data_IF_028812022392
#
_entry.id   IF_028812022392
#
_cell.length_a   1.000
_cell.length_b   1.000
_cell.length_c   1.000
_cell.angle_alpha   90.00
_cell.angle_beta   90.00
_cell.angle_gamma   90.00
#
_symmetry.space_group_name_H-M   'P 1'
#
loop_
_entity.id
_entity.type
_entity.pdbx_description
1 polymer ?
#
# COMPACT_ATOMS: atom_id res chain seq x y z
N UNK A 1 -12.39 -12.00 -5.25
CA UNK A 1 -13.90 -10.60 -6.39
C UNK A 1 -14.00 -11.06 -7.14
N UNK A 2 -13.91 -12.62 -7.60
CA UNK A 2 -14.93 -12.95 -8.87
C UNK A 2 -16.84 -12.60 -8.47
N UNK A 3 -17.21 -12.76 -7.51
CA UNK A 3 -18.61 -12.29 -7.39
C UNK A 3 -18.65 -10.86 -7.89
N UNK A 4 -18.09 -9.92 -7.39
CA UNK A 4 -18.13 -8.44 -7.96
C UNK A 4 -17.58 -7.79 -9.50
N UNK A 5 -16.70 -9.18 -9.80
CA UNK A 5 -16.56 -9.12 -11.51
C UNK A 5 -17.61 -9.67 -12.28
N UNK A 6 -18.21 -10.38 -11.88
CA UNK A 6 -19.23 -11.16 -12.64
C UNK A 6 -20.59 -10.23 -12.46
N UNK A 7 -20.84 -9.37 -11.07
CA UNK A 7 -22.09 -8.68 -11.14
C UNK A 7 -21.45 -7.07 -12.46
N UNK A 8 -20.17 -6.96 -12.43
CA UNK A 8 -19.67 -5.41 -12.92
C UNK A 8 -20.21 -5.87 -14.68
N UNK A 9 -20.05 -7.18 -14.96
CA UNK A 9 -20.00 -7.99 -15.88
C UNK A 9 -21.38 -8.05 -16.53
N UNK A 10 -22.64 -7.78 -15.57
CA UNK A 10 -24.10 -8.06 -15.73
C UNK A 10 -24.42 -6.64 -15.87
N UNK A 11 -23.75 -5.42 -15.13
CA UNK A 11 -24.46 -4.54 -15.23
C UNK A 11 -24.10 -3.27 -16.60
N UNK A 12 -24.95 -2.75 -17.20
CA UNK A 12 -24.92 -1.82 -18.12
C UNK A 12 -23.92 -0.63 -17.36
N UNK A 13 -23.08 0.15 -18.19
CA UNK A 13 -22.25 1.25 -17.63
C UNK A 13 -23.50 2.17 -17.14
N UNK A 14 -23.04 3.08 -15.80
CA UNK A 14 -23.70 3.77 -14.52
C UNK A 14 -24.60 2.86 -14.36
N UNK A 15 -25.27 1.54 -14.52
CA UNK A 15 -25.84 1.20 -13.42
C UNK A 15 -25.36 0.90 -11.90
N UNK A 16 -26.68 0.61 -11.46
CA UNK A 16 -26.73 0.98 -9.77
C UNK A 16 -25.88 -0.78 -9.29
N UNK A 17 -25.33 -0.63 -8.14
CA UNK A 17 -25.08 -2.05 -7.59
C UNK A 17 -25.41 -1.53 -6.00
N UNK A 18 -26.01 -2.04 -5.26
CA UNK A 18 -26.71 -1.83 -3.85
C UNK A 18 -26.27 -3.36 -3.09
N UNK A 19 -25.28 -2.95 -2.21
CA UNK A 19 -24.72 -4.23 -1.29
C UNK A 19 -24.32 -3.59 -0.04
N UNK A 20 -24.24 -4.91 1.06
CA UNK A 20 -24.30 -4.84 2.34
C UNK A 20 -22.95 -5.66 3.12
N UNK A 21 -22.06 -5.21 3.96
CA UNK A 21 -20.95 -6.04 4.19
C UNK A 21 -20.51 -5.98 6.06
N UNK A 22 -20.25 -6.93 6.55
CA UNK A 22 -19.73 -6.59 7.94
C UNK A 22 -18.15 -6.81 7.68
N UNK A 23 -17.98 -5.38 8.91
CA UNK A 23 -16.83 -4.68 8.52
C UNK A 23 -16.13 -5.58 9.98
N UNK A 24 -14.82 -5.68 10.55
CA UNK A 24 -13.90 -6.00 11.20
C UNK A 24 -14.39 -6.10 12.57
N UNK A 25 -14.88 -3.95 12.87
CA UNK A 25 -15.48 -3.27 13.92
C UNK A 25 -16.91 -3.72 14.01
N UNK A 26 -17.62 -4.04 12.95
CA UNK A 26 -18.95 -4.69 13.46
C UNK A 26 -18.73 -6.14 13.82
N UNK A 27 -18.05 -6.84 13.36
CA UNK A 27 -18.13 -8.19 13.63
C UNK A 27 -17.04 -8.36 15.49
N UNK A 28 -16.26 -7.19 15.59
CA UNK A 28 -15.59 -7.37 16.67
C UNK A 28 -16.65 -7.14 17.94
N UNK A 29 -17.95 -5.67 17.49
CA UNK A 29 -19.09 -5.71 18.42
C UNK A 29 -19.72 -6.74 18.29
N UNK A 30 -20.21 -7.61 17.68
CA UNK A 30 -20.99 -8.80 17.72
C UNK A 30 -20.91 -9.86 18.45
N UNK A 31 -19.15 -10.29 18.74
CA UNK A 31 -18.88 -11.81 19.76
C UNK A 31 -18.54 -10.46 21.04
N UNK A 32 -18.73 -9.55 21.41
CA UNK A 32 -18.86 -8.67 22.39
C UNK A 32 -20.19 -8.33 22.95
N UNK A 33 -20.93 -8.57 21.97
CA UNK A 33 -22.66 -8.75 22.54
C UNK A 33 -22.92 -10.10 22.63
N UNK A 34 -22.59 -11.03 22.06
CA UNK A 34 -22.98 -12.14 22.25
C UNK A 34 -22.50 -13.20 23.45
N UNK A 35 -21.01 -12.61 23.56
CA UNK A 35 -19.89 -13.62 25.00
C UNK A 35 -19.88 -12.18 25.80
N UNK A 36 -19.77 -12.64 27.26
CA UNK A 36 -19.07 -12.03 27.98
C UNK A 36 -17.59 -10.58 27.63
N UNK A 37 -17.01 -10.15 28.41
CA UNK A 37 -15.71 -9.14 27.59
C UNK A 37 -15.00 -10.35 27.12
N UNK A 38 -14.51 -10.93 28.65
CA UNK A 38 -13.43 -11.90 28.60
C UNK A 38 -13.84 -12.97 27.52
N UNK A 39 -14.49 -13.64 27.72
CA UNK A 39 -14.44 -14.97 26.48
C UNK A 39 -14.67 -14.13 25.36
N UNK A 40 -15.42 -12.95 25.04
CA UNK A 40 -15.53 -12.34 23.66
C UNK A 40 -14.31 -11.56 22.95
N UNK A 41 -13.29 -11.38 23.67
CA UNK A 41 -12.10 -11.59 23.51
C UNK A 41 -11.01 -12.39 23.03
N UNK A 42 -11.30 -13.77 23.97
CA UNK A 42 -10.45 -14.48 23.75
C UNK A 42 -11.28 -15.43 21.91
N UNK A 43 -12.42 -15.52 22.18
CA UNK A 43 -13.23 -16.16 20.83
C UNK A 43 -12.72 -15.34 19.67
N UNK A 44 -13.15 -14.12 19.65
CA UNK A 44 -12.91 -12.72 18.93
C UNK A 44 -11.23 -12.90 18.02
N UNK A 45 -10.37 -13.07 19.18
CA UNK A 45 -9.35 -13.18 18.60
C UNK A 45 -8.41 -14.40 18.03
N UNK A 46 -9.56 -15.53 18.26
CA UNK A 46 -9.38 -17.03 17.35
C UNK A 46 -9.69 -16.78 15.98
N UNK A 47 -11.33 -16.24 16.08
CA UNK A 47 -11.76 -15.64 14.79
C UNK A 47 -11.11 -14.39 14.09
N UNK A 48 -10.55 -13.52 14.48
CA UNK A 48 -9.34 -12.88 13.99
C UNK A 48 -8.11 -14.01 13.17
N UNK A 49 -7.58 -14.34 14.23
CA UNK A 49 -6.38 -15.01 13.40
C UNK A 49 -7.09 -16.34 12.16
N UNK A 50 -8.05 -17.04 12.70
CA UNK A 50 -8.75 -17.47 11.46
C UNK A 50 -9.14 -16.87 10.18
N UNK A 51 -9.76 -15.79 10.32
CA UNK A 51 -10.56 -15.23 9.13
C UNK A 51 -9.43 -13.74 8.57
N UNK A 52 -8.58 -13.15 9.42
CA UNK A 52 -7.71 -12.35 8.94
C UNK A 52 -6.60 -12.65 8.98
N UNK A 53 -5.83 -13.16 9.30
CA UNK A 53 -4.20 -13.83 9.49
C UNK A 53 -3.92 -14.61 8.66
N UNK A 54 -4.57 -16.16 8.70
CA UNK A 54 -4.32 -17.28 7.80
C UNK A 54 -4.51 -16.72 6.29
N UNK A 55 -5.29 -15.94 5.72
CA UNK A 55 -5.90 -16.02 4.38
C UNK A 55 -4.60 -15.05 3.98
N UNK A 56 -3.72 -14.53 4.78
CA UNK A 56 -2.78 -13.63 4.29
C UNK A 56 -1.10 -13.95 4.32
N UNK A 57 -0.76 -15.52 4.76
CA UNK A 57 0.07 -15.68 5.25
C UNK A 57 0.32 -17.09 3.88
N UNK A 58 1.15 -16.87 3.37
CA UNK A 58 1.36 -17.97 2.13
C UNK A 58 1.06 -19.29 2.66
N UNK A 59 1.57 -20.24 3.72
CA UNK A 59 1.80 -21.39 4.26
C UNK A 59 0.08 -21.87 4.41
N UNK A 60 -0.30 -20.81 5.19
CA UNK A 60 -1.68 -21.32 5.36
C UNK A 60 -2.96 -20.89 4.37
N UNK A 61 -2.93 -19.94 3.59
CA UNK A 61 -3.34 -19.47 2.57
C UNK A 61 -4.26 -20.81 1.61
N UNK A 62 -3.72 -21.59 1.60
CA UNK A 62 -4.17 -22.61 0.91
C UNK A 62 -5.08 -23.73 1.59
N UNK A 63 -4.85 -23.70 2.89
CA UNK A 63 -5.21 -24.78 4.04
C UNK A 63 -6.40 -23.55 4.16
N UNK A 64 -6.47 -21.92 4.61
CA UNK A 64 -7.94 -21.30 4.49
C UNK A 64 -8.88 -21.28 3.49
N UNK A 65 -8.08 -21.64 2.10
CA UNK A 65 -9.38 -21.38 1.11
C UNK A 65 -9.98 -22.52 0.76
N UNK A 66 -9.32 -23.59 0.97
CA UNK A 66 -9.74 -25.16 1.26
C UNK A 66 -10.83 -25.47 1.99
N UNK A 67 -10.98 -25.07 3.11
CA UNK A 67 -11.79 -25.61 4.34
C UNK A 67 -13.10 -24.00 4.07
N UNK A 68 -12.56 -22.88 3.66
CA UNK A 68 -13.93 -21.86 3.67
C UNK A 68 -13.76 -21.54 2.23
N UNK A 69 -13.55 -21.65 1.02
CA UNK A 69 -13.68 -21.15 -0.24
C UNK A 69 -13.58 -19.90 0.07
N UNK A 70 -13.28 -19.26 0.89
CA UNK A 70 -13.02 -17.73 0.57
C UNK A 70 -14.14 -17.28 0.67
N UNK A 71 -15.31 -17.48 1.21
CA UNK A 71 -16.00 -17.08 2.27
C UNK A 71 -16.09 -16.53 3.50
N UNK A 72 -16.82 -15.83 4.19
CA UNK A 72 -16.57 -15.30 5.34
C UNK A 72 -15.39 -14.88 6.02
N UNK A 73 -14.50 -13.88 5.19
CA UNK A 73 -13.60 -12.95 5.79
C UNK A 73 -13.33 -11.65 6.21
N UNK A 74 -12.93 -11.87 7.57
CA UNK A 74 -12.99 -10.45 7.96
C UNK A 74 -11.86 -9.28 7.28
N UNK A 75 -12.48 -8.61 6.83
CA UNK A 75 -12.58 -7.29 6.24
C UNK A 75 -12.60 -6.29 6.66
N UNK A 76 -11.73 -5.42 6.48
CA UNK A 76 -11.87 -4.37 6.58
C UNK A 76 -12.73 -3.17 5.89
N UNK A 77 -13.61 -1.90 5.87
CA UNK A 77 -14.25 -1.18 5.18
C UNK A 77 -13.72 -0.57 4.14
N UNK A 78 -12.11 -0.07 4.98
CA UNK A 78 -11.35 0.10 3.49
C UNK A 78 -11.16 -0.86 2.48
N UNK A 79 -11.09 -1.93 2.57
CA UNK A 79 -10.49 -2.74 1.92
C UNK A 79 -11.93 -3.56 1.15
N UNK A 80 -12.77 -3.64 1.50
CA UNK A 80 -14.24 -3.63 0.71
C UNK A 80 -14.39 -2.45 -0.16
N UNK A 81 -14.34 -1.11 0.26
CA UNK A 81 -14.09 -0.42 -0.54
C UNK A 81 -12.63 -0.46 -1.79
N UNK A 82 -11.73 -0.86 -1.08
CA UNK A 82 -10.96 -0.60 -2.43
C UNK A 82 -10.79 -2.01 -3.52
N UNK A 83 -11.79 -3.05 -3.06
CA UNK A 83 -11.78 -4.24 -3.56
C UNK A 83 -13.11 -3.68 -4.89
N UNK A 84 -14.16 -2.90 -4.28
CA UNK A 84 -15.29 -2.37 -5.15
C UNK A 84 -14.30 -1.35 -6.61
N UNK A 85 -13.60 -0.36 -6.30
CA UNK A 85 -12.88 0.36 -6.88
C UNK A 85 -12.07 -0.72 -7.81
N UNK A 86 -11.02 -1.89 -7.83
CA UNK A 86 -10.83 -2.61 -8.43
C UNK A 86 -11.47 -3.26 -9.45
N UNK A 87 -12.93 -3.75 -9.04
CA UNK A 87 -13.57 -4.09 -10.00
C UNK A 87 -14.74 -3.59 -10.48
N UNK A 88 -14.44 -2.25 -11.02
CA UNK A 88 -14.64 -1.29 -11.50
C UNK A 88 -16.30 -0.49 -11.18
N UNK A 89 -15.94 -0.53 -10.09
CA UNK A 89 -17.57 0.20 -8.67
C UNK A 89 -16.65 1.34 -8.54
N UNK A 90 -17.79 2.85 -8.40
CA UNK A 90 -17.32 3.89 -8.01
C UNK A 90 -18.06 3.91 -6.76
N UNK A 91 -18.13 4.35 -5.16
CA UNK A 91 -18.68 4.59 -4.21
C UNK A 91 -19.67 5.98 -4.41
N UNK A 92 -20.74 5.93 -4.29
CA UNK A 92 -21.91 6.91 -4.50
C UNK A 92 -21.53 6.85 -2.85
N UNK A 93 -22.86 6.32 -2.00
CA UNK A 93 -22.59 6.50 -0.87
C UNK A 93 -22.69 5.38 0.09
N UNK A 94 -22.00 5.58 1.17
CA UNK A 94 -21.93 4.05 2.57
C UNK A 94 -22.98 4.84 3.55
N UNK A 95 -23.46 3.94 4.47
CA UNK A 95 -24.36 3.78 5.59
C UNK A 95 -24.37 2.72 6.56
N UNK A 96 -24.26 2.98 7.74
CA UNK A 96 -24.17 1.92 8.74
C UNK A 96 -25.81 1.85 8.98
N UNK A 97 -25.99 0.65 9.23
CA UNK A 97 -27.91 0.54 9.57
C UNK A 97 -27.64 -0.85 9.96
N UNK A 98 -28.18 -0.75 11.60
CA UNK A 98 -28.02 -1.93 12.19
C UNK A 98 -26.58 -2.76 12.60
N UNK A 99 -25.55 -2.24 12.57
CA UNK A 99 -24.48 -2.78 12.76
C UNK A 99 -23.99 -3.32 11.37
N UNK A 100 -24.62 -3.04 10.45
CA UNK A 100 -24.19 -3.32 9.14
C UNK A 100 -23.74 -2.74 8.05
N UNK A 101 -22.68 -2.06 7.45
CA UNK A 101 -22.48 -0.97 6.60
C UNK A 101 -23.34 -1.40 4.98
N UNK A 102 -23.41 -0.62 4.61
CA UNK A 102 -24.51 -0.67 3.25
C UNK A 102 -23.88 0.30 2.45
N UNK A 103 -23.76 -0.04 1.60
CA UNK A 103 -22.54 0.59 -0.23
C UNK A 103 -24.04 0.72 -1.22
N UNK A 104 -23.71 2.04 -2.04
CA UNK A 104 -24.45 1.92 -3.33
C UNK A 104 -23.01 2.50 -4.05
N UNK A 105 -23.06 1.70 -5.02
CA UNK A 105 -22.32 1.68 -5.81
C UNK A 105 -22.74 1.79 -7.23
N UNK A 106 -21.80 2.72 -7.89
CA UNK A 106 -22.06 2.85 -9.63
C UNK A 106 -21.10 2.36 -10.28
N UNK A 107 -21.55 1.45 -11.50
CA UNK A 107 -20.61 1.02 -12.34
C UNK A 107 -19.78 1.68 -13.11
N UNK A 108 -18.93 2.31 -13.20
CA UNK A 108 -18.20 3.35 -13.78
C UNK A 108 -16.91 2.74 -14.31
N UNK A 109 -15.87 1.69 -14.42
CA UNK A 109 -15.19 1.12 -15.17
C UNK A 109 -15.54 -0.65 -15.13
N UNK A 110 -14.55 -1.13 -16.13
CA UNK A 110 -14.65 -2.37 -16.33
C UNK A 110 -13.51 -2.83 -14.84
N UNK A 111 -13.41 -3.86 -14.34
CA UNK A 111 -12.85 -4.56 -13.33
C UNK A 111 -11.50 -4.74 -14.16
N UNK A 112 -10.09 -4.58 -13.23
CA UNK A 112 -8.93 -4.34 -13.26
C UNK A 112 -8.06 -5.75 -13.43
N UNK A 113 -7.55 -6.36 -14.64
CA UNK A 113 -6.98 -7.15 -14.61
C UNK A 113 -5.66 -7.69 -13.63
N UNK A 114 -4.60 -7.02 -12.93
CA UNK A 114 -3.72 -6.63 -12.12
C UNK A 114 -3.75 -7.87 -11.75
N UNK A 115 -2.62 -8.91 -12.00
CA UNK A 115 -2.83 -10.23 -11.52
C UNK A 115 -2.55 -10.50 -9.98
N UNK A 116 -1.56 -9.37 -9.69
CA UNK A 116 -0.95 -9.65 -7.97
C UNK A 116 -1.24 -8.26 -7.04
N UNK A 117 -3.04 -8.26 -6.96
CA UNK A 117 -3.19 -7.44 -5.90
C UNK A 117 -2.64 -7.90 -4.27
N UNK A 118 -1.22 -7.96 -4.24
CA UNK A 118 -0.77 -8.45 -3.13
C UNK A 118 -1.49 -8.92 -1.97
N UNK A 119 -1.27 -9.66 -1.50
CA UNK A 119 -2.08 -9.89 -0.29
C UNK A 119 -1.32 -10.50 0.97
N UNK A 120 -0.58 -10.49 1.01
CA UNK A 120 0.97 -10.69 1.96
C UNK A 120 1.22 -9.42 2.79
N UNK A 121 1.80 -9.87 4.17
CA UNK A 121 2.31 -8.61 4.96
C UNK A 121 3.80 -7.97 3.82
N UNK A 122 4.29 -8.66 2.95
CA UNK A 122 5.58 -8.44 2.45
C UNK A 122 5.09 -8.09 1.13
N UNK A 123 5.42 -6.61 0.68
CA UNK A 123 5.15 -6.04 -0.71
C UNK A 123 6.34 -6.42 -1.29
N UNK A 124 6.38 -6.20 -2.62
CA UNK A 124 7.54 -6.06 -3.63
C UNK A 124 6.82 -4.62 -4.42
N UNK A 125 7.92 -3.57 -4.27
CA UNK A 125 7.69 -2.99 -5.55
C UNK A 125 8.67 -2.39 -6.73
N UNK A 126 8.22 -2.47 -7.69
CA UNK A 126 8.93 -2.46 -9.46
C UNK A 126 9.45 -1.00 -8.86
N UNK A 127 10.83 -0.96 -9.11
CA UNK A 127 11.87 0.73 -8.92
C UNK A 127 12.77 -0.24 -10.00
N UNK A 128 13.88 1.26 -10.39
CA UNK A 128 14.95 1.60 -11.47
C UNK A 128 15.77 1.25 -10.15
N UNK A 129 16.96 0.93 -10.57
CA UNK A 129 18.33 0.47 -10.31
C UNK A 129 19.25 1.11 -10.76
N UNK A 130 20.69 0.09 -10.71
CA UNK A 130 21.76 0.56 -11.25
C UNK A 130 21.40 0.29 -13.06
N UNK A 131 22.06 0.78 -13.90
CA UNK A 131 22.08 0.78 -15.50
C UNK A 131 20.88 0.52 -15.74
N UNK A 132 19.34 1.37 -15.45
CA UNK A 132 18.59 1.28 -15.71
C UNK A 132 17.28 -0.42 -15.09
N UNK A 133 18.09 -1.36 -14.96
CA UNK A 133 17.81 -2.71 -14.45
C UNK A 133 16.76 -2.34 -13.36
N UNK A 134 15.58 -3.44 -13.54
CA UNK A 134 14.39 -3.14 -12.68
C UNK A 134 15.18 -3.84 -11.40
N UNK A 135 14.23 -3.67 -10.07
CA UNK A 135 14.89 -3.96 -8.96
C UNK A 135 13.28 -3.99 -8.09
N UNK A 136 13.21 -4.98 -7.32
CA UNK A 136 11.83 -5.18 -6.86
C UNK A 136 12.57 -4.80 -4.71
N UNK A 137 12.14 -3.62 -4.76
CA UNK A 137 12.32 -3.32 -3.61
C UNK A 137 11.04 -3.67 -2.14
N UNK A 138 12.15 -4.77 -1.36
CA UNK A 138 10.91 -5.42 -0.65
C UNK A 138 10.94 -4.64 0.50
N UNK A 139 9.18 -4.41 0.99
CA UNK A 139 8.88 -3.50 1.87
C UNK A 139 7.79 -3.85 2.84
N UNK A 140 7.38 -3.84 3.99
CA UNK A 140 5.97 -4.21 4.83
C UNK A 140 4.99 -3.59 4.18
N UNK A 141 3.63 -4.39 4.33
CA UNK A 141 2.91 -3.35 3.94
C UNK A 141 2.52 -3.22 5.15
N UNK A 142 2.07 -1.70 5.11
CA UNK A 142 1.07 -0.65 5.90
C UNK A 142 -0.12 -0.26 5.77
N UNK A 143 -0.55 -0.62 5.28
CA UNK A 143 -2.03 -0.19 3.82
C UNK A 143 -2.86 -1.15 3.88
N UNK A 144 -3.99 -0.73 4.21
CA UNK A 144 -5.22 -1.95 3.77
C UNK A 144 -5.10 -2.34 2.76
N UNK A 145 -5.17 -4.26 2.20
CA UNK A 145 -5.48 -4.21 0.84
C UNK A 145 -5.96 -4.00 -0.26
N UNK A 146 -6.24 -3.59 -1.02
CA UNK A 146 -6.38 -2.44 -2.21
C UNK A 146 -7.14 -1.31 -2.09
N UNK A 147 -6.59 -0.61 -0.95
CA UNK A 147 -6.40 0.72 -0.93
C UNK A 147 -5.44 1.50 -1.91
N UNK A 148 -4.52 0.70 -2.26
CA UNK A 148 -4.34 1.95 -3.57
C UNK A 148 -5.12 2.21 -4.44
N UNK A 149 -6.34 1.26 -5.14
CA UNK A 149 -7.22 1.49 -6.02
C UNK A 149 -8.22 2.67 -5.44
N UNK A 150 -7.92 3.35 -3.74
CA UNK A 150 -8.74 3.92 -3.52
C UNK A 150 -7.78 5.87 -3.69
N UNK A 151 -7.12 5.80 -4.41
CA UNK A 151 -6.13 6.77 -4.43
C UNK A 151 -6.63 8.11 -5.18
N UNK A 152 -7.76 7.94 -6.00
CA UNK A 152 -8.67 9.30 -6.73
C UNK A 152 -9.66 9.52 -5.24
N UNK A 153 -10.39 8.62 -5.02
CA UNK A 153 -11.02 8.69 -3.78
C UNK A 153 -10.71 9.34 -2.61
N UNK A 154 -9.32 9.57 -1.77
CA UNK A 154 -8.98 10.13 -0.96
C UNK A 154 -8.53 11.21 -1.19
N UNK A 155 -7.91 11.68 -2.09
CA UNK A 155 -8.06 12.48 -3.17
C UNK A 155 -8.93 13.81 -3.33
N UNK A 156 -10.00 13.22 -3.06
CA UNK A 156 -11.29 14.35 -3.31
C UNK A 156 -11.92 14.45 -2.33
N UNK A 157 -11.46 13.57 -1.17
CA UNK A 157 -12.19 13.61 -0.12
C UNK A 157 -11.20 13.90 1.46
N UNK A 158 -10.13 13.83 0.71
CA UNK A 158 -9.28 14.04 2.38
C UNK A 158 -8.22 15.56 2.02
N UNK A 159 -7.74 16.22 2.84
CA UNK A 159 -6.57 17.70 2.51
C UNK A 159 -5.26 16.89 2.58
N UNK A 160 -4.85 17.62 1.45
CA UNK A 160 -3.33 17.66 1.56
C UNK A 160 -2.53 18.49 2.77
N UNK A 161 -1.13 17.75 3.63
CA UNK A 161 -0.21 18.56 4.36
C UNK A 161 0.53 18.58 3.90
N UNK A 162 1.20 19.78 4.29
CA UNK A 162 2.49 19.90 4.08
C UNK A 162 3.67 18.77 3.48
N UNK A 163 4.40 18.62 2.25
CA UNK A 163 5.07 17.51 1.77
C UNK A 163 4.08 16.95 1.06
N UNK A 164 2.81 16.87 0.99
CA UNK A 164 2.50 16.41 -0.34
C UNK A 164 1.81 14.83 0.44
N UNK A 165 1.52 15.07 1.99
CA UNK A 165 0.73 13.63 2.23
C UNK A 165 -1.13 13.86 2.62
N UNK A 166 -1.49 12.94 2.88
CA UNK A 166 -2.78 13.28 2.77
C UNK A 166 -2.83 13.20 4.51
N UNK A 167 -3.63 14.02 4.98
CA UNK A 167 -4.23 13.94 6.43
C UNK A 167 -4.93 13.03 6.35
N UNK A 168 -5.30 11.94 7.82
CA UNK A 168 -5.53 10.85 8.15
C UNK A 168 -6.60 9.99 7.13
N UNK A 169 -5.16 9.61 6.34
CA UNK A 169 -5.40 8.76 5.25
C UNK A 169 -5.27 7.41 5.83
N UNK A 170 -7.13 7.10 5.84
CA UNK A 170 -7.77 5.60 6.34
C UNK A 170 -7.12 4.38 5.80
N UNK A 171 -6.79 4.72 4.57
CA UNK A 171 -5.70 3.67 3.82
C UNK A 171 -4.61 3.19 4.93
N UNK A 172 -4.00 3.60 5.75
CA UNK A 172 -3.45 3.13 6.85
C UNK A 172 -3.11 2.50 8.06
N UNK A 173 -3.08 1.58 8.13
CA UNK A 173 -3.83 0.69 9.25
C UNK A 173 -3.05 1.35 10.33
N UNK A 174 -3.70 0.82 11.80
CA UNK A 174 -2.77 1.34 12.97
C UNK A 174 -1.73 1.17 13.20
N UNK A 175 -1.33 -0.05 12.97
CA UNK A 175 0.04 -0.92 13.27
C UNK A 175 0.91 -0.42 11.97
N UNK A 176 -0.05 -0.23 11.01
CA UNK A 176 1.03 0.24 9.55
C UNK A 176 1.64 2.09 9.90
N UNK A 177 1.20 2.56 10.82
CA UNK A 177 1.30 4.26 11.66
C UNK A 177 2.18 3.99 12.46
N UNK A 178 2.28 2.99 13.19
CA UNK A 178 3.63 2.73 14.40
C UNK A 178 4.47 2.31 13.57
N UNK A 179 4.58 1.39 12.81
CA UNK A 179 5.78 0.99 11.49
C UNK A 179 6.25 1.99 10.68
N UNK A 180 5.49 3.16 10.44
CA UNK A 180 6.27 4.29 9.24
C UNK A 180 6.55 5.07 10.52
N UNK A 181 6.46 5.21 11.63
CA UNK A 181 7.43 6.02 12.76
C UNK A 181 8.30 5.62 13.02
N UNK A 182 8.26 4.18 13.24
CA UNK A 182 9.42 4.06 13.37
C UNK A 182 10.87 2.94 12.47
N UNK A 183 10.19 3.29 11.11
CA UNK A 183 11.07 2.46 9.85
C UNK A 183 11.10 1.35 9.64
N UNK A 184 10.51 0.84 10.32
CA UNK A 184 9.91 -1.01 10.58
C UNK A 184 9.20 -1.27 9.19
N UNK A 185 8.76 -0.45 8.19
CA UNK A 185 8.33 -1.30 7.11
C UNK A 185 9.19 -1.12 6.30
N UNK A 186 10.49 -0.59 6.48
CA UNK A 186 11.51 -0.35 5.46
C UNK A 186 12.57 -1.53 5.72
N UNK A 187 12.58 -2.19 6.69
CA UNK A 187 13.30 -3.22 7.23
C UNK A 187 13.86 -4.30 6.18
N UNK A 188 12.49 -4.77 5.51
CA UNK A 188 12.87 -5.82 4.32
C UNK A 188 13.59 -5.30 3.46
N UNK A 189 13.78 -3.79 3.13
CA UNK A 189 14.62 -3.66 1.78
C UNK A 189 16.37 -3.66 2.26
N UNK A 190 16.44 -4.18 3.55
CA UNK A 190 18.23 -4.71 4.27
C UNK A 190 18.52 -5.91 3.70
N UNK A 191 17.28 -6.70 2.99
CA UNK A 191 17.23 -7.75 2.21
C UNK A 191 17.69 -7.55 0.63
N UNK A 192 17.71 -6.47 -0.04
CA UNK A 192 17.74 -5.87 -1.30
C UNK A 192 19.45 -5.19 -1.14
N UNK A 193 19.83 -4.43 -0.17
CA UNK A 193 21.02 -3.88 0.42
C UNK A 193 21.85 -5.50 0.61
N UNK A 194 21.74 -6.58 1.17
CA UNK A 194 22.71 -7.69 1.14
C UNK A 194 22.83 -8.68 0.01
N UNK A 195 21.82 -8.15 -0.70
CA UNK A 195 21.57 -9.21 -2.14
C UNK A 195 22.67 -8.17 -3.44
N UNK A 196 22.95 -6.66 -2.63
CA UNK A 196 23.97 -5.76 -3.47
C UNK A 196 23.10 -4.88 -4.51
N UNK A 197 21.61 -5.17 -4.46
CA UNK A 197 20.83 -4.48 -5.32
C UNK A 197 20.55 -2.88 -4.98
N UNK A 198 20.68 -2.26 -3.54
CA UNK A 198 20.60 -1.46 -2.74
C UNK A 198 22.29 -0.83 -2.17
N UNK A 199 22.51 0.62 -2.21
CA UNK A 199 23.65 0.99 -1.15
C UNK A 199 22.95 1.53 0.07
N UNK A 200 23.55 1.59 1.18
CA UNK A 200 23.53 2.22 2.56
C UNK A 200 22.95 3.88 2.33
N UNK A 201 23.44 4.69 1.65
CA UNK A 201 23.62 6.13 1.46
C UNK A 201 23.45 6.08 -0.38
N UNK A 202 22.41 6.90 -0.98
CA UNK A 202 22.19 6.99 -2.51
C UNK A 202 20.63 7.51 -2.58
N UNK A 203 20.57 7.75 -4.00
CA UNK A 203 19.50 8.43 -4.23
C UNK A 203 17.86 7.36 -3.99
N UNK A 204 17.37 7.40 -3.95
CA UNK A 204 15.33 6.98 -3.65
C UNK A 204 15.40 6.17 -4.74
N UNK A 205 15.15 4.88 -4.77
CA UNK A 205 14.73 4.39 -5.88
C UNK A 205 13.59 4.61 -6.59
N UNK A 206 13.22 4.98 -7.49
CA UNK A 206 12.28 5.57 -7.95
C UNK A 206 11.31 4.58 -9.00
N UNK A 207 9.92 4.65 -8.85
CA UNK A 207 9.28 3.97 -10.06
C UNK A 207 8.98 4.67 -11.16
N UNK A 208 8.52 3.98 -12.44
CA UNK A 208 9.24 4.62 -13.79
C UNK A 208 8.21 5.75 -13.83
N UNK A 209 6.69 5.86 -13.19
CA UNK A 209 6.50 6.94 -13.29
C UNK A 209 6.80 8.57 -12.18
N UNK A 210 7.49 7.79 -10.90
CA UNK A 210 8.40 9.10 -10.82
C UNK A 210 9.52 9.19 -11.18
N UNK A 211 10.23 8.65 -12.16
CA UNK A 211 11.43 8.65 -13.01
C UNK A 211 11.01 9.23 -13.86
N UNK A 212 9.62 9.71 -14.90
CA UNK A 212 9.72 9.68 -15.99
C UNK A 212 9.16 11.78 -15.64
N UNK A 213 9.33 12.22 -14.23
CA UNK A 213 8.73 13.08 -13.87
C UNK A 213 10.15 14.14 -13.83
N UNK A 214 11.24 13.78 -13.74
CA UNK A 214 12.83 13.99 -13.68
C UNK A 214 13.25 14.70 -14.93
N UNK A 215 13.90 15.43 -15.06
CA UNK A 215 14.57 16.36 -16.09
C UNK A 215 15.58 14.86 -17.25
N UNK A 216 15.84 14.48 -18.17
CA UNK A 216 16.21 13.93 -19.06
C UNK A 216 18.08 13.47 -18.40
N UNK A 217 18.42 14.41 -18.44
CA UNK A 217 19.72 14.51 -17.38
C UNK A 217 19.72 14.22 -16.33
N UNK A 218 19.21 14.57 -15.56
CA UNK A 218 19.26 13.42 -14.17
C UNK A 218 18.74 12.24 -14.34
N UNK A 219 17.91 11.61 -15.09
CA UNK A 219 17.40 10.36 -15.46
C UNK A 219 18.64 10.05 -15.62
N UNK A 220 19.14 10.28 -16.40
CA UNK A 220 20.71 9.58 -16.80
C UNK A 220 21.86 9.45 -15.80
N UNK A 221 21.73 10.08 -14.85
CA UNK A 221 23.07 10.67 -13.91
C UNK A 221 22.20 9.47 -12.99
N UNK A 222 20.98 9.30 -12.82
CA UNK A 222 20.19 7.73 -11.49
C UNK A 222 20.62 7.06 -11.90
N UNK A 223 21.08 6.28 -13.14
CA UNK A 223 21.17 5.08 -13.62
C UNK A 223 22.53 4.74 -13.34
N UNK A 224 23.38 5.60 -13.19
CA UNK A 224 25.14 6.06 -13.26
C UNK A 224 25.23 5.30 -11.25
N UNK A 225 24.14 5.57 -10.76
CA UNK A 225 25.17 4.93 -9.26
C UNK A 225 24.15 4.04 -8.67
N UNK A 226 24.08 3.08 -7.93
CA UNK A 226 22.86 1.84 -7.25
C UNK A 226 21.85 3.06 -6.52
N UNK A 227 20.35 3.03 -6.17
CA UNK A 227 20.26 3.84 -5.29
C UNK A 227 20.14 3.04 -3.54
N UNK A 228 20.10 4.15 -3.09
CA UNK A 228 19.94 3.92 -1.72
C UNK A 228 18.81 3.86 -0.51
N UNK A 229 19.20 3.37 0.42
CA UNK A 229 18.49 3.15 1.68
C UNK A 229 18.03 4.29 2.42
N UNK A 230 19.00 5.57 2.43
CA UNK A 230 19.15 6.60 2.87
C UNK A 230 19.49 7.66 1.84
N UNK A 231 18.38 8.40 1.21
CA UNK A 231 18.43 9.80 0.27
C UNK A 231 18.99 10.90 0.91
N UNK A 232 19.97 11.39 -0.22
CA UNK A 232 20.44 13.20 0.55
C UNK A 232 19.68 13.75 0.65
N UNK A 233 18.45 13.69 0.47
CA UNK A 233 17.76 15.21 0.77
C UNK A 233 16.91 15.20 2.20
N UNK A 234 17.33 14.20 2.67
CA UNK A 234 17.40 13.95 4.49
C UNK A 234 18.38 14.62 5.40
N UNK A 235 19.69 15.07 4.62
CA UNK A 235 20.71 16.11 4.88
C UNK A 235 20.15 16.97 4.24
N UNK A 236 19.60 17.63 3.20
CA UNK A 236 19.12 18.58 2.18
C UNK A 236 18.48 19.38 2.87
N UNK A 237 17.01 18.67 3.18
CA UNK A 237 15.75 19.17 3.37
C UNK A 237 15.22 19.95 2.70
N UNK A 238 15.23 19.88 1.36
CA UNK A 238 14.39 20.16 0.29
C UNK A 238 13.29 20.43 0.39
N UNK A 239 12.44 21.91 0.34
CA UNK A 239 11.23 22.02 0.29
C UNK A 239 10.31 21.91 -1.25
N UNK A 240 11.19 21.88 -2.40
CA UNK A 240 10.45 22.10 -3.67
C UNK A 240 11.06 20.88 -4.61
N UNK A 241 10.02 20.68 -5.31
CA UNK A 241 10.50 19.18 -6.25
C UNK A 241 12.02 20.30 -6.95
N UNK A 242 12.23 21.17 -7.47
CA UNK A 242 12.98 21.54 -8.25
C UNK A 242 14.55 21.27 -7.34
N UNK A 243 14.13 21.71 -5.77
CA UNK A 243 15.28 21.60 -4.69
C UNK A 243 15.51 20.10 -5.03
N UNK A 244 14.81 19.09 -4.68
CA UNK A 244 14.72 17.87 -4.66
C UNK A 244 15.91 17.47 -5.71
N UNK A 245 15.45 17.85 -6.79
CA UNK A 245 16.57 17.36 -7.59
C UNK A 245 17.68 17.71 -8.24
N UNK A 246 18.04 18.86 -7.30
CA UNK A 246 19.54 19.62 -7.30
C UNK A 246 20.45 19.04 -6.40
N UNK A 247 19.38 18.85 -4.97
CA UNK A 247 20.36 17.90 -3.96
C UNK A 247 20.87 16.87 -4.40
N UNK A 248 19.88 15.65 -5.18
CA UNK A 248 20.29 14.37 -5.70
C UNK A 248 21.49 14.90 -6.65
N UNK A 249 21.49 16.24 -7.51
CA UNK A 249 22.25 16.29 -8.59
C UNK A 249 23.92 16.59 -8.11
N UNK A 250 23.76 17.33 -6.97
CA UNK A 250 25.21 17.80 -6.19
C UNK A 250 26.00 16.57 -5.41
N UNK A 251 24.26 15.63 -5.07
CA UNK A 251 25.26 14.36 -4.38
C UNK A 251 25.71 13.45 -5.50
N UNK A 252 25.05 12.80 -6.72
CA UNK A 252 25.64 12.08 -7.33
C UNK A 252 26.79 12.83 -8.17
N UNK A 253 27.09 13.66 -8.40
CA UNK A 253 28.41 14.49 -8.72
C UNK A 253 29.01 14.16 -7.97
N UNK A 254 29.01 14.60 -6.83
CA UNK A 254 30.10 14.41 -5.72
C UNK A 254 30.45 12.92 -5.49
N UNK A 255 29.49 11.67 -5.60
CA UNK A 255 29.57 10.56 -5.40
C UNK A 255 30.09 9.91 -6.37
N UNK A 256 30.19 10.63 -7.50
CA UNK A 256 30.94 10.05 -8.71
C UNK A 256 32.47 10.16 -8.52
N UNK A 257 33.11 11.33 -8.07
CA UNK A 257 34.25 11.65 -7.87
C UNK A 257 34.44 11.13 -6.62
N UNK A 258 34.26 11.08 -5.28
CA UNK A 258 34.49 10.50 -3.83
C UNK A 258 33.93 9.98 -3.08
N UNK A 259 33.39 8.64 -3.68
CA UNK A 259 32.00 7.75 -3.49
C UNK A 259 32.04 7.32 -1.74
N UNK A 260 33.15 7.04 -0.89
CA UNK A 260 33.00 7.02 0.14
C UNK A 260 32.88 8.12 1.12
N UNK A 261 33.54 9.25 0.85
CA UNK A 261 33.59 11.00 1.49
C UNK A 261 31.88 11.57 1.30
N UNK A 262 31.74 11.18 0.26
CA UNK A 262 30.04 11.59 -0.07
C UNK A 262 29.07 11.28 0.68
N UNK A 263 29.33 9.73 0.52
CA UNK A 263 28.64 8.64 1.64
C UNK A 263 29.08 8.93 3.12
N UNK A 264 29.78 9.42 3.61
CA UNK A 264 30.34 10.24 5.11
C UNK A 264 29.33 10.98 5.00
N UNK A 265 29.63 12.00 4.52
CA UNK A 265 28.92 13.34 4.60
C UNK A 265 27.17 13.43 4.62
N UNK A 266 26.98 12.79 4.19
CA UNK A 266 25.27 12.54 4.12
C UNK A 266 24.54 11.14 4.88
N UNK A 267 25.51 10.83 5.42
CA UNK A 267 24.98 9.52 6.50
C UNK A 267 25.13 10.39 7.98
#
# INVERSE_FOLDING_TARGET
NYYFIRVNQMLEPGGVFICKGQTITERKHDYFRRFTPYLGRIVYFGDFLFRRVMPKLPVLQGWYFALTRGRNRALSETEIMGRFYFCGFELIHKREIDGIMHFILRKSAEPREDMNPTYGPLIRLKRKGLNGKTIYVKKFRTMHPYSEYLQAYVHATNDLQEGGKFKDDFRITSWGKIMRKLWIDELPQFLNFFAGELSLVGVRALSEHYYSLYPPDMQELRLKVKPGLLPPFYADMPRTFEEIVESERSYLMQKMEKPFRTDWKYF
#
